data_IF_304015775606
#
_entry.id   IF_304015775606
#
_cell.length_a   1.000
_cell.length_b   1.000
_cell.length_c   1.000
_cell.angle_alpha   90.00
_cell.angle_beta   90.00
_cell.angle_gamma   90.00
#
_symmetry.space_group_name_H-M   'P 1'
#
loop_
_entity.id
_entity.type
_entity.pdbx_description
1 polymer ?
#
# COMPACT_ATOMS: atom_id res chain seq x y z
N UNK A 1 -5.37 -14.90 12.22
CA UNK A 1 -4.87 -16.28 12.08
C UNK A 1 -6.55 -16.98 11.87
N UNK A 2 -7.16 -16.73 12.59
CA UNK A 2 -8.68 -17.70 12.25
C UNK A 2 -9.56 -16.99 10.64
N UNK A 3 -8.94 -15.95 10.40
CA UNK A 3 -9.93 -15.50 8.94
C UNK A 3 -8.26 -16.29 8.26
N UNK A 4 -7.65 -16.19 8.32
CA UNK A 4 -6.54 -17.04 7.33
C UNK A 4 -6.64 -18.26 7.45
N UNK A 5 -7.29 -19.38 8.26
CA UNK A 5 -7.13 -20.49 8.37
C UNK A 5 -8.65 -20.65 7.34
N UNK A 6 -9.65 -20.06 7.73
CA UNK A 6 -10.90 -20.05 6.78
C UNK A 6 -10.71 -20.20 5.38
N UNK A 7 -9.90 -19.21 5.47
CA UNK A 7 -9.38 -18.80 3.54
C UNK A 7 -8.85 -19.79 2.99
N UNK A 8 -7.65 -20.80 3.66
CA UNK A 8 -7.06 -21.86 3.31
C UNK A 8 -7.82 -23.13 3.24
N UNK A 9 -9.07 -22.63 3.80
CA UNK A 9 -10.05 -24.02 3.54
C UNK A 9 -11.13 -23.69 2.41
N UNK A 10 -11.31 -22.56 2.48
CA UNK A 10 -11.99 -22.01 1.14
C UNK A 10 -11.55 -22.72 -0.22
N UNK A 11 -9.90 -21.98 -0.20
CA UNK A 11 -9.49 -22.15 -1.69
C UNK A 11 -9.21 -23.84 -1.66
N UNK A 12 -8.77 -24.48 -0.37
CA UNK A 12 -8.51 -25.98 -0.73
C UNK A 12 -9.43 -26.63 -1.70
N UNK A 13 -11.07 -26.41 -0.90
CA UNK A 13 -12.24 -26.99 -1.56
C UNK A 13 -12.73 -26.79 -2.50
N UNK A 14 -12.43 -25.58 -3.16
CA UNK A 14 -12.47 -25.00 -4.90
C UNK A 14 -11.26 -25.69 -5.81
N UNK A 15 -10.09 -25.57 -5.27
CA UNK A 15 -8.56 -26.12 -5.95
C UNK A 15 -9.40 -27.71 -6.43
N UNK A 16 -9.68 -28.82 -5.27
CA UNK A 16 -9.78 -29.65 -5.44
C UNK A 16 -11.14 -29.88 -6.21
N UNK A 17 -11.60 -29.27 -6.29
CA UNK A 17 -13.08 -29.44 -6.85
C UNK A 17 -13.27 -29.07 -8.39
N UNK A 18 -12.65 -27.71 -8.77
CA UNK A 18 -12.98 -26.80 -9.76
C UNK A 18 -12.15 -27.05 -11.23
N UNK A 19 -10.26 -27.23 -10.34
CA UNK A 19 -9.47 -26.55 -11.56
C UNK A 19 -8.38 -27.58 -11.83
N UNK A 20 -8.33 -28.59 -11.44
CA UNK A 20 -7.34 -30.16 -11.30
C UNK A 20 -6.22 -29.44 -10.97
N UNK A 21 -5.77 -28.39 -10.86
CA UNK A 21 -4.83 -27.78 -10.34
C UNK A 21 -4.75 -28.07 -8.77
N UNK A 22 -3.72 -29.01 -8.18
CA UNK A 22 -3.88 -29.90 -7.30
C UNK A 22 -3.55 -29.13 -5.67
N UNK A 23 -3.02 -29.65 -4.89
CA UNK A 23 -2.61 -28.90 -3.78
C UNK A 23 -1.68 -27.68 -3.68
N UNK A 24 -0.86 -27.00 -4.66
CA UNK A 24 -0.15 -26.67 -5.35
C UNK A 24 -0.27 -24.91 -4.87
N UNK A 25 -1.63 -24.45 -5.11
CA UNK A 25 -2.07 -23.36 -4.88
C UNK A 25 -2.63 -22.57 -3.28
N UNK A 26 -2.59 -24.14 -2.57
CA UNK A 26 -3.02 -23.91 -1.19
C UNK A 26 -1.87 -24.06 -0.52
N UNK A 27 -0.49 -24.76 -1.16
CA UNK A 27 0.63 -24.94 -0.66
C UNK A 27 1.47 -23.36 -0.63
N UNK A 28 0.99 -22.71 -1.71
CA UNK A 28 1.63 -21.08 -2.17
C UNK A 28 0.81 -20.16 -1.22
N UNK A 29 -0.13 -20.31 -1.05
CA UNK A 29 -1.13 -19.67 -0.32
C UNK A 29 -0.49 -19.84 1.60
N UNK A 30 -0.10 -21.34 1.76
CA UNK A 30 0.61 -21.06 2.79
C UNK A 30 1.90 -20.59 3.46
N UNK A 31 2.83 -20.80 2.14
CA UNK A 31 4.07 -20.17 2.44
C UNK A 31 3.98 -18.54 2.08
N UNK A 32 2.73 -18.18 1.77
CA UNK A 32 2.86 -16.51 1.69
C UNK A 32 1.94 -15.75 2.94
N UNK A 33 1.55 -16.86 3.66
CA UNK A 33 1.26 -16.18 4.93
C UNK A 33 2.22 -16.85 6.43
N UNK A 34 3.17 -17.53 5.88
CA UNK A 34 4.38 -18.01 6.66
C UNK A 34 5.15 -16.58 6.61
N UNK A 35 5.63 -16.21 5.19
CA UNK A 35 6.34 -14.67 4.53
C UNK A 35 5.96 -13.64 5.44
N UNK A 36 4.54 -13.79 5.02
CA UNK A 36 3.97 -12.70 5.35
C UNK A 36 4.27 -12.21 7.37
N UNK A 37 3.50 -12.99 7.53
CA UNK A 37 3.52 -13.56 9.23
C UNK A 37 5.35 -13.18 9.80
N UNK A 38 6.55 -13.69 8.96
CA UNK A 38 8.10 -13.34 9.41
C UNK A 38 7.77 -11.61 9.28
N UNK A 39 7.44 -10.87 7.51
CA UNK A 39 7.75 -9.47 7.63
C UNK A 39 6.86 -8.95 8.50
N UNK A 40 5.51 -9.14 9.15
CA UNK A 40 5.18 -8.76 9.67
C UNK A 40 5.81 -8.63 11.48
N UNK A 41 6.19 -9.46 11.87
CA UNK A 41 7.34 -10.10 13.25
C UNK A 41 8.46 -9.24 12.91
N UNK A 42 9.47 -9.10 11.80
CA UNK A 42 10.26 -8.15 11.87
C UNK A 42 10.03 -7.00 11.62
N UNK A 43 8.97 -6.67 11.42
CA UNK A 43 8.24 -5.15 11.15
C UNK A 43 8.22 -4.78 12.88
N UNK A 44 7.32 -5.69 13.57
CA UNK A 44 7.15 -5.17 14.66
C UNK A 44 8.36 -4.93 15.99
N UNK A 45 10.01 -5.34 15.13
CA UNK A 45 11.05 -5.00 15.79
C UNK A 45 11.46 -3.86 15.76
N UNK A 46 10.99 -3.28 14.69
CA UNK A 46 11.37 -1.66 14.89
C UNK A 46 10.99 -0.55 15.57
N UNK A 47 11.63 0.16 16.19
CA UNK A 47 10.89 1.38 17.07
C UNK A 47 10.32 2.71 16.44
N UNK A 48 9.40 2.89 17.17
CA UNK A 48 8.71 4.26 16.08
C UNK A 48 9.44 5.37 16.07
N UNK A 49 10.19 5.57 16.13
CA UNK A 49 11.63 6.40 16.20
C UNK A 49 12.27 6.30 14.87
N UNK A 50 13.12 4.81 14.73
CA UNK A 50 13.35 4.24 13.82
C UNK A 50 12.77 4.17 12.28
N UNK A 51 11.14 3.87 12.83
CA UNK A 51 10.16 4.15 11.53
C UNK A 51 10.08 5.18 10.95
N UNK A 52 9.92 6.88 11.90
CA UNK A 52 9.46 8.07 11.47
C UNK A 52 10.83 8.14 10.76
N UNK A 53 12.21 7.89 11.29
CA UNK A 53 13.32 8.43 10.06
C UNK A 53 13.08 7.70 8.95
N UNK A 54 12.86 6.54 8.82
CA UNK A 54 12.90 5.70 7.60
C UNK A 54 11.96 5.70 6.76
N UNK A 55 11.17 6.42 7.31
CA UNK A 55 9.09 6.80 6.59
C UNK A 55 9.72 8.04 5.11
N UNK A 56 10.71 8.56 5.07
CA UNK A 56 10.82 9.52 4.18
C UNK A 56 11.55 8.72 3.07
N UNK A 57 12.18 7.70 3.05
CA UNK A 57 13.54 7.00 2.45
C UNK A 57 12.38 6.10 1.53
N UNK A 58 11.71 5.27 2.70
CA UNK A 58 10.36 4.68 2.02
C UNK A 58 9.85 5.26 1.19
N UNK A 59 9.07 6.44 1.50
CA UNK A 59 8.04 6.80 0.53
C UNK A 59 8.71 6.96 -0.94
N UNK A 60 9.89 7.68 -0.48
CA UNK A 60 10.86 8.19 -2.81
C UNK A 60 11.03 7.05 -3.04
N UNK A 61 12.00 5.83 -1.91
CA UNK A 61 11.84 4.39 -2.83
C UNK A 61 10.41 4.00 -3.63
N UNK A 62 9.44 4.29 -2.78
CA UNK A 62 8.29 3.87 -3.04
C UNK A 62 7.62 4.61 -3.97
N UNK A 63 7.80 5.93 -4.34
CA UNK A 63 7.80 6.58 -5.63
C UNK A 63 8.45 6.08 -7.01
N UNK A 64 9.75 5.49 -6.56
CA UNK A 64 10.57 5.16 -7.50
C UNK A 64 9.95 3.96 -8.29
N UNK A 65 10.06 2.75 -7.11
CA UNK A 65 9.17 1.42 -7.44
C UNK A 65 7.75 1.72 -8.35
N UNK A 66 6.92 2.81 -8.07
CA UNK A 66 5.76 3.14 -8.72
C UNK A 66 6.23 3.53 -10.75
N UNK A 67 7.19 4.79 -10.49
CA UNK A 67 7.85 4.91 -11.65
C UNK A 67 8.55 3.55 -12.38
N UNK A 68 9.09 3.02 -11.94
CA UNK A 68 9.67 1.75 -12.72
C UNK A 68 8.50 0.59 -13.06
N UNK A 69 7.55 0.22 -12.52
CA UNK A 69 6.33 -0.32 -12.47
C UNK A 69 5.87 0.53 -14.35
N UNK A 70 5.51 1.35 -14.00
CA UNK A 70 4.86 2.18 -15.42
C UNK A 70 5.89 2.18 -16.73
N UNK A 71 7.09 1.42 -16.48
CA UNK A 71 8.40 1.44 -17.39
C UNK A 71 8.45 -0.46 -17.82
N UNK A 72 8.17 -0.98 -16.16
CA UNK A 72 8.52 -2.45 -16.56
C UNK A 72 7.76 -3.59 -16.34
N UNK A 73 6.38 -2.62 -16.83
CA UNK A 73 5.30 -3.92 -16.38
C UNK A 73 4.77 -4.86 -17.47
N UNK A 74 4.57 -6.16 -16.94
CA UNK A 74 4.07 -7.18 -17.98
C UNK A 74 3.28 -6.43 -18.98
N UNK A 75 3.78 -6.42 -20.07
CA UNK A 75 3.15 -5.83 -21.10
C UNK A 75 1.76 -7.07 -21.65
N UNK A 76 1.83 -8.26 -21.46
CA UNK A 76 0.93 -9.59 -21.54
C UNK A 76 -0.42 -9.54 -21.06
N UNK A 77 0.00 -8.81 -19.51
CA UNK A 77 -0.89 -9.34 -18.45
C UNK A 77 -1.62 -7.54 -18.66
N UNK A 78 -0.85 -6.41 -19.07
CA UNK A 78 -1.50 -5.14 -18.89
C UNK A 78 -2.51 -5.34 -20.49
N UNK A 79 -1.99 -6.29 -21.44
CA UNK A 79 -3.68 -6.54 -22.66
C UNK A 79 -4.36 -7.55 -21.87
N UNK A 80 -4.55 -8.04 -21.12
CA UNK A 80 -5.79 -9.25 -20.51
C UNK A 80 -6.18 -8.56 -19.24
N UNK A 81 -5.22 -7.59 -18.26
CA UNK A 81 -5.93 -7.17 -17.31
C UNK A 81 -6.03 -5.58 -17.76
N UNK A 82 -6.38 -5.18 -18.49
CA UNK A 82 -6.26 -3.41 -19.11
C UNK A 82 -5.39 -2.16 -18.39
N UNK A 83 -4.64 -2.90 -17.42
CA UNK A 83 -3.77 -1.94 -16.32
C UNK A 83 -1.99 -2.42 -16.16
N UNK A 84 -1.43 -1.35 -16.36
CA UNK A 84 -0.21 -1.89 -16.14
C UNK A 84 0.65 -1.51 -14.87
N UNK A 85 0.06 -2.70 -14.05
CA UNK A 85 0.33 -2.63 -12.57
C UNK A 85 1.11 -4.12 -12.03
N UNK A 86 1.28 -4.78 -13.15
CA UNK A 86 1.99 -6.04 -12.63
C UNK A 86 3.13 -6.32 -13.01
N UNK A 87 4.00 -6.49 -12.56
CA UNK A 87 5.54 -6.59 -12.54
C UNK A 87 5.82 -7.78 -11.93
N UNK A 88 5.99 -9.07 -13.54
CA UNK A 88 6.72 -10.20 -13.39
C UNK A 88 8.49 -10.37 -13.00
N UNK A 89 8.71 -11.30 -12.01
CA UNK A 89 9.70 -11.37 -10.92
C UNK A 89 9.75 -12.62 -11.95
N UNK A 90 10.62 -12.75 -12.99
CA UNK A 90 11.17 -14.05 -13.92
C UNK A 90 11.48 -15.18 -13.57
N UNK A 91 12.51 -15.17 -12.00
CA UNK A 91 13.44 -15.65 -11.24
C UNK A 91 12.34 -16.77 -10.71
N UNK A 92 11.24 -16.44 -9.88
CA UNK A 92 10.07 -16.90 -9.59
C UNK A 92 8.80 -16.94 -9.67
N UNK A 93 8.64 -16.83 -11.21
CA UNK A 93 7.65 -16.42 -11.57
C UNK A 93 6.61 -15.88 -11.10
N UNK A 94 6.81 -14.88 -10.26
CA UNK A 94 5.82 -14.32 -9.01
C UNK A 94 5.92 -12.82 -10.05
N UNK A 95 4.61 -12.61 -9.43
CA UNK A 95 3.65 -11.33 -9.87
C UNK A 95 3.63 -10.65 -8.36
N UNK A 96 4.12 -9.56 -8.39
CA UNK A 96 4.77 -8.30 -7.63
C UNK A 96 3.29 -7.12 -8.22
N UNK A 97 2.75 -6.70 -6.93
CA UNK A 97 1.53 -5.33 -7.40
C UNK A 97 2.56 -4.26 -6.65
N UNK A 98 3.80 -3.63 -7.19
CA UNK A 98 4.28 -2.47 -6.49
C UNK A 98 3.53 -1.45 -5.56
N UNK A 99 2.08 -1.18 -6.00
CA UNK A 99 1.28 -0.41 -5.62
C UNK A 99 0.60 -0.15 -3.98
N UNK A 100 0.82 -2.05 -3.83
CA UNK A 100 -0.10 -2.59 -2.71
C UNK A 100 1.18 -2.37 -1.52
N UNK A 101 2.54 -2.39 -1.91
CA UNK A 101 3.89 -2.33 -0.48
C UNK A 101 4.15 -0.49 -0.42
N UNK A 102 3.29 0.42 -1.71
CA UNK A 102 3.84 1.75 -1.50
C UNK A 102 3.04 2.46 -0.57
N UNK A 103 1.86 1.54 -0.18
CA UNK A 103 0.73 1.76 0.91
C UNK A 103 1.23 2.26 1.98
N UNK A 104 1.81 1.07 2.53
CA UNK A 104 2.75 1.38 4.10
C UNK A 104 3.39 2.74 4.11
N UNK A 105 4.94 3.31 3.53
CA UNK A 105 4.60 4.40 3.06
C UNK A 105 4.18 5.56 3.68
N UNK A 106 3.19 5.43 2.40
CA UNK A 106 2.39 6.37 2.14
C UNK A 106 1.40 6.84 3.38
N UNK A 107 1.33 5.74 4.17
CA UNK A 107 0.16 5.84 5.91
C UNK A 107 1.40 6.70 6.73
N UNK A 108 2.54 6.37 6.55
CA UNK A 108 3.28 6.97 7.22
C UNK A 108 3.84 8.14 7.09
N UNK A 109 3.97 8.70 5.96
CA UNK A 109 4.29 9.96 5.95
C UNK A 109 3.08 10.98 5.87
N UNK A 110 1.50 10.50 5.83
CA UNK A 110 0.58 11.00 6.06
C UNK A 110 0.75 10.89 7.56
N UNK A 111 0.46 10.34 7.96
CA UNK A 111 0.68 10.12 9.85
C UNK A 111 1.42 11.29 10.39
N UNK A 112 3.21 10.92 9.90
CA UNK A 112 4.32 11.83 10.33
C UNK A 112 4.23 13.20 9.81
N UNK A 113 3.72 13.71 8.61
CA UNK A 113 3.27 14.80 8.58
C UNK A 113 2.06 15.44 9.26
N UNK A 114 1.10 14.97 9.86
CA UNK A 114 0.11 14.90 10.69
C UNK A 114 0.41 15.20 12.16
N UNK A 115 1.38 14.60 12.66
CA UNK A 115 1.69 14.47 13.92
C UNK A 115 2.95 15.70 14.40
N UNK A 116 3.90 16.25 13.06
CA UNK A 116 4.72 16.64 13.27
C UNK A 116 3.89 18.60 12.79
N UNK A 117 2.90 18.37 12.18
CA UNK A 117 2.16 19.64 12.43
C UNK A 117 1.38 19.96 13.55
N UNK A 118 0.69 19.07 13.78
CA UNK A 118 0.17 19.30 15.45
C UNK A 118 0.78 19.85 16.26
N UNK A 119 2.19 19.08 16.40
CA UNK A 119 3.23 19.51 17.86
C UNK A 119 3.53 20.53 17.09
N UNK A 120 3.91 21.51 16.15
CA UNK A 120 4.34 23.18 15.87
C UNK A 120 3.16 24.12 16.06
N UNK A 121 1.94 23.54 16.19
CA UNK A 121 1.13 24.82 15.90
C UNK A 121 -0.28 23.84 17.06
N UNK A 122 0.23 24.47 18.48
CA UNK A 122 -0.93 23.92 19.55
C UNK A 122 -1.28 24.66 19.49
N UNK A 123 -1.38 26.21 19.18
CA UNK A 123 -2.77 26.91 19.02
C UNK A 123 -3.34 26.22 17.62
N UNK A 124 -4.47 26.02 17.59
CA UNK A 124 -4.95 25.60 16.12
C UNK A 124 -5.58 26.82 15.71
N UNK A 125 -5.92 26.99 14.35
CA UNK A 125 -5.99 28.22 13.85
C UNK A 125 -6.94 27.12 12.23
N UNK A 126 -7.93 28.20 11.60
CA UNK A 126 -8.61 27.71 10.49
C UNK A 126 -7.05 27.71 9.41
N UNK A 127 -6.41 28.63 9.19
CA UNK A 127 -4.98 29.16 8.59
C UNK A 127 -4.61 27.99 8.89
N UNK A 128 -4.06 27.09 10.21
CA UNK A 128 -3.32 26.57 10.28
C UNK A 128 -3.70 24.93 9.76
N UNK A 129 -4.52 24.39 9.40
CA UNK A 129 -5.66 23.67 9.24
C UNK A 129 -5.39 23.58 7.58
N UNK A 130 -5.81 24.96 6.86
CA UNK A 130 -5.92 24.75 5.10
C UNK A 130 -4.18 24.74 5.16
N UNK A 131 -3.28 24.45 5.91
CA UNK A 131 -2.03 24.25 5.83
C UNK A 131 -1.80 22.74 5.44
N UNK A 132 -1.71 22.07 6.87
CA UNK A 132 -1.97 20.90 6.69
C UNK A 132 -2.94 20.32 6.02
N UNK A 133 -3.87 20.38 5.32
CA UNK A 133 -4.59 19.67 3.90
C UNK A 133 -3.54 20.05 2.83
N UNK A 134 -2.93 21.36 2.59
CA UNK A 134 -2.19 21.37 1.23
C UNK A 134 -0.95 20.79 1.52
N UNK A 135 -0.96 19.97 3.00
CA UNK A 135 0.73 19.47 3.02
C UNK A 135 0.15 17.71 2.38
N UNK A 136 -0.79 17.24 2.74
CA UNK A 136 -1.45 15.71 2.87
C UNK A 136 -1.56 15.82 1.74
N UNK A 137 -2.24 16.92 0.83
CA UNK A 137 -2.79 16.83 -0.92
C UNK A 137 -1.27 16.74 -1.11
N UNK A 138 -0.70 17.55 -1.49
CA UNK A 138 0.70 17.40 -1.97
C UNK A 138 1.31 16.29 -1.61
N UNK A 139 1.33 15.27 -0.50
CA UNK A 139 2.35 14.07 -0.62
C UNK A 139 1.32 13.13 -1.01
N UNK A 140 0.10 13.68 -1.70
CA UNK A 140 -0.80 12.35 -2.00
C UNK A 140 -0.57 12.37 -3.36
N UNK A 141 -0.57 13.93 -3.98
CA UNK A 141 -0.91 13.81 -5.28
C UNK A 141 -0.12 12.98 -6.24
N UNK A 142 1.16 13.32 -5.62
CA UNK A 142 2.28 11.96 -6.70
C UNK A 142 2.35 10.93 -6.66
N UNK A 143 1.69 9.79 -5.47
CA UNK A 143 1.13 8.84 -5.35
C UNK A 143 -0.01 8.64 -6.23
N UNK A 144 -0.83 9.38 -6.11
CA UNK A 144 -2.29 8.66 -6.60
C UNK A 144 -1.73 9.19 -8.34
N UNK A 145 -1.36 10.01 -8.94
CA UNK A 145 -1.02 10.40 -10.35
C UNK A 145 -0.36 8.97 -10.74
N UNK A 146 0.47 8.92 -10.64
CA UNK A 146 1.60 7.70 -10.61
C UNK A 146 0.36 6.29 -10.75
N UNK A 147 -0.45 5.89 -9.73
CA UNK A 147 -1.67 5.25 -10.00
C UNK A 147 -2.44 5.16 -11.32
N UNK A 148 -3.04 6.48 -11.09
CA UNK A 148 -4.22 7.10 -12.13
C UNK A 148 -3.12 6.36 -13.59
N UNK A 149 -1.74 6.81 -14.01
CA UNK A 149 -1.42 6.32 -15.14
C UNK A 149 -1.12 4.92 -15.31
N UNK A 150 -1.35 4.41 -14.35
CA UNK A 150 -1.34 2.73 -14.13
C UNK A 150 -2.81 1.84 -14.61
N UNK A 151 -3.41 2.86 -15.30
CA UNK A 151 -5.22 2.77 -15.32
C UNK A 151 -5.76 2.03 -14.04
N UNK A 152 -5.20 2.30 -12.57
CA UNK A 152 -5.69 1.23 -11.68
C UNK A 152 -6.67 2.15 -11.06
N UNK A 153 -8.22 1.93 -11.04
CA UNK A 153 -9.45 2.63 -10.20
C UNK A 153 -9.24 2.26 -9.14
N UNK A 154 -9.56 1.67 -8.69
CA UNK A 154 -9.67 0.54 -7.49
C UNK A 154 -8.61 0.41 -6.79
N UNK A 155 -7.28 0.83 -6.93
CA UNK A 155 -6.26 1.04 -5.87
C UNK A 155 -5.74 2.64 -6.01
N UNK A 156 -6.55 3.36 -6.69
CA UNK A 156 -6.51 4.69 -6.70
C UNK A 156 -7.54 5.44 -5.98
N UNK A 157 -9.20 4.82 -5.35
CA UNK A 157 -9.93 5.01 -5.04
C UNK A 157 -9.47 4.30 -3.49
N UNK A 158 -8.86 3.35 -3.22
CA UNK A 158 -7.78 2.93 -1.89
C UNK A 158 -7.22 4.17 -1.28
N UNK A 159 -6.20 4.29 -2.17
CA UNK A 159 -5.34 5.68 -1.73
C UNK A 159 -5.90 6.98 -1.32
N UNK A 160 -7.32 6.94 -2.48
CA UNK A 160 -7.93 8.33 -1.74
C UNK A 160 -8.90 7.98 -0.65
N UNK A 161 -9.01 7.21 0.14
CA UNK A 161 -9.72 6.40 0.80
C UNK A 161 -8.79 6.54 1.98
N UNK A 162 -7.55 6.29 2.21
CA UNK A 162 -6.74 6.43 3.43
C UNK A 162 -6.22 7.79 3.26
N UNK A 163 -6.13 9.02 2.12
CA UNK A 163 -6.20 10.14 2.75
C UNK A 163 -7.18 10.97 3.10
N UNK A 164 -8.47 10.66 2.91
CA UNK A 164 -9.40 11.37 3.59
C UNK A 164 -9.74 10.39 4.94
N UNK A 165 -9.62 9.24 5.08
CA UNK A 165 -9.59 8.70 6.85
C UNK A 165 -8.13 9.21 7.85
N UNK A 166 -7.37 9.75 7.15
CA UNK A 166 -5.70 10.60 7.92
C UNK A 166 -6.57 11.86 7.99
N UNK A 167 -7.10 12.36 7.03
CA UNK A 167 -7.39 14.02 7.37
C UNK A 167 -8.72 14.03 7.95
N UNK A 168 -9.58 13.16 8.49
CA UNK A 168 -10.77 13.14 9.92
C UNK A 168 -9.95 12.75 10.43
N UNK A 169 -9.25 11.96 11.09
CA UNK A 169 -8.50 11.63 12.18
C UNK A 169 -7.61 12.72 12.50
N UNK A 170 -7.20 13.84 11.48
CA UNK A 170 -6.16 14.82 12.05
C UNK A 170 -6.22 16.17 13.15
N UNK A 171 -8.11 15.87 13.17
CA UNK A 171 -8.28 16.98 13.94
C UNK A 171 -8.74 18.11 13.32
N UNK A 172 -8.49 18.16 11.87
CA UNK A 172 -8.89 20.00 11.54
C UNK A 172 -10.49 20.12 12.24
N UNK A 173 -10.56 21.26 12.09
CA UNK A 173 -11.79 22.03 12.60
C UNK A 173 -12.46 21.97 11.16
N UNK A 174 -13.76 21.77 10.72
CA UNK A 174 -14.48 21.97 9.98
C UNK A 174 -15.21 22.90 10.03
N UNK A 175 -15.23 23.60 11.30
CA UNK A 175 -16.41 24.57 12.29
C UNK A 175 -15.30 25.76 12.60
#
# INVERSE_FOLDING_TARGET
>A
MLLAIIGLFSLYSTTVLIEGEGIRMTVMQLIWYIIGTGVAATVMLFDSEQLWKITDYLYWIGIIVLILTLIFYDRGLAATAGAKRWVKIPIINFMLQPSEFVKFPYILILAKTTTLHNAKYLNRTVKSDFLLLGKLISWSILPLALIMLQPDLGTTLVYAAILGGVILMSGIQWK
#
